data_IF_692821550390
#
_entry.id   IF_692821550390
#
_cell.length_a   1.000
_cell.length_b   1.000
_cell.length_c   1.000
_cell.angle_alpha   90.00
_cell.angle_beta   90.00
_cell.angle_gamma   90.00
#
_symmetry.space_group_name_H-M   'P 1'
#
loop_
_entity.id
_entity.type
_entity.pdbx_description
1 polymer ?
#
# COMPACT_ATOMS: atom_id res chain seq x y z
N UNK A 1 -93.71 81.21 27.71
CA UNK A 1 -92.83 82.20 28.42
C UNK A 1 -91.31 82.41 28.29
N UNK A 2 -90.50 83.08 28.01
CA UNK A 2 -88.52 83.06 28.02
C UNK A 2 -88.45 82.06 29.18
N UNK A 3 -88.82 81.92 30.40
CA UNK A 3 -88.71 80.98 31.31
C UNK A 3 -88.94 79.51 31.28
N UNK A 4 -90.04 79.30 30.14
CA UNK A 4 -89.72 77.76 29.61
C UNK A 4 -89.05 77.34 28.33
N UNK A 5 -88.53 78.14 27.88
CA UNK A 5 -87.63 78.02 26.72
C UNK A 5 -86.48 78.45 27.52
N UNK A 6 -85.76 78.92 28.44
CA UNK A 6 -84.47 78.20 29.16
C UNK A 6 -84.87 76.94 29.87
N UNK A 7 -85.48 76.61 30.58
CA UNK A 7 -85.69 75.45 30.87
C UNK A 7 -85.73 74.66 30.37
N UNK A 8 -86.67 74.49 28.94
CA UNK A 8 -86.23 73.32 28.15
C UNK A 8 -85.01 73.28 27.39
N UNK A 9 -83.90 74.57 27.57
CA UNK A 9 -82.70 74.55 26.89
C UNK A 9 -81.50 74.20 28.33
N UNK A 10 -81.98 73.89 29.18
CA UNK A 10 -81.15 73.84 30.46
C UNK A 10 -81.31 71.73 30.38
N UNK A 11 -82.65 71.30 30.50
CA UNK A 11 -82.96 69.92 30.29
C UNK A 11 -82.30 69.16 28.97
N UNK A 12 -82.61 70.05 27.85
CA UNK A 12 -82.07 69.59 26.16
C UNK A 12 -80.31 69.64 26.69
N UNK A 13 -79.57 70.23 27.18
CA UNK A 13 -78.10 70.59 27.91
C UNK A 13 -77.70 69.32 28.95
N UNK A 14 -78.41 69.12 29.47
CA UNK A 14 -78.32 68.05 30.62
C UNK A 14 -78.41 66.48 30.05
N UNK A 15 -79.40 66.45 29.03
CA UNK A 15 -79.44 65.02 28.07
C UNK A 15 -78.03 65.16 27.71
N UNK A 16 -78.10 66.21 26.77
CA UNK A 16 -76.81 66.06 25.65
C UNK A 16 -75.45 65.88 26.45
N UNK A 17 -75.13 66.44 28.08
CA UNK A 17 -74.19 66.12 28.89
C UNK A 17 -74.05 64.56 29.32
N UNK A 18 -75.42 63.95 29.84
CA UNK A 18 -75.21 62.67 29.87
C UNK A 18 -75.14 61.76 28.87
N UNK A 19 -75.50 62.11 27.61
CA UNK A 19 -75.12 61.57 26.71
C UNK A 19 -73.50 61.45 26.43
N UNK A 20 -73.14 62.53 26.44
CA UNK A 20 -71.83 62.65 26.14
C UNK A 20 -70.52 61.90 27.32
N UNK A 21 -71.11 61.88 28.51
CA UNK A 21 -70.41 61.14 29.52
C UNK A 21 -70.91 59.40 28.86
N UNK A 22 -71.92 59.03 29.05
CA UNK A 22 -72.38 57.95 28.31
C UNK A 22 -71.48 57.75 27.26
N UNK A 23 -71.16 58.15 25.95
CA UNK A 23 -70.22 57.67 24.88
C UNK A 23 -68.95 57.88 25.23
N UNK A 24 -68.59 58.82 26.12
CA UNK A 24 -67.45 58.80 26.84
C UNK A 24 -66.49 57.30 27.50
N UNK A 25 -67.38 57.40 28.22
CA UNK A 25 -67.71 55.77 29.35
C UNK A 25 -67.72 54.50 28.12
N UNK A 26 -68.20 54.35 27.34
CA UNK A 26 -68.55 53.54 26.33
C UNK A 26 -67.24 53.95 25.32
N UNK A 27 -66.86 54.61 25.12
CA UNK A 27 -65.33 54.44 24.44
C UNK A 27 -64.27 54.29 25.41
N UNK A 28 -64.07 55.05 26.59
CA UNK A 28 -62.82 54.25 27.58
C UNK A 28 -63.65 52.37 27.50
N UNK A 29 -64.41 52.16 27.66
CA UNK A 29 -64.68 50.32 28.11
C UNK A 29 -64.22 49.69 26.54
N UNK A 30 -64.69 50.37 25.48
CA UNK A 30 -64.02 49.81 23.82
C UNK A 30 -62.54 49.74 23.68
N UNK A 31 -61.76 50.81 24.36
CA UNK A 31 -60.28 51.31 24.48
C UNK A 31 -59.64 50.10 25.33
N UNK A 32 -60.37 49.56 26.47
CA UNK A 32 -60.19 48.43 27.60
C UNK A 32 -60.00 47.14 26.49
N UNK A 33 -61.09 46.69 26.01
CA UNK A 33 -61.38 45.63 25.68
C UNK A 33 -60.49 45.37 23.82
N UNK A 34 -60.13 46.45 23.28
CA UNK A 34 -59.25 46.93 22.72
C UNK A 34 -58.16 46.16 22.63
N UNK A 35 -57.63 46.88 23.90
CA UNK A 35 -56.07 46.42 24.74
C UNK A 35 -56.14 44.84 25.55
N UNK A 36 -57.19 44.56 25.87
CA UNK A 36 -57.04 43.25 25.99
C UNK A 36 -57.23 42.35 24.67
N UNK A 37 -58.17 42.35 23.98
CA UNK A 37 -58.05 41.27 22.75
C UNK A 37 -56.24 41.63 21.85
N UNK A 38 -55.97 42.53 22.10
CA UNK A 38 -54.55 42.86 21.42
C UNK A 38 -53.57 41.94 22.41
N UNK A 39 -53.61 42.21 23.52
CA UNK A 39 -52.94 41.41 24.97
C UNK A 39 -53.17 39.87 24.47
N UNK A 40 -54.65 38.90 24.44
CA UNK A 40 -54.97 37.98 23.85
C UNK A 40 -54.15 37.52 22.52
N UNK A 41 -54.08 38.48 21.55
CA UNK A 41 -53.20 38.25 20.17
C UNK A 41 -52.52 38.23 20.29
N UNK A 42 -51.43 38.58 21.02
CA UNK A 42 -49.72 38.34 21.08
C UNK A 42 -50.15 37.05 21.94
N UNK A 43 -50.51 36.91 22.76
CA UNK A 43 -50.53 35.47 23.90
C UNK A 43 -50.77 34.26 23.07
N UNK A 44 -51.52 34.75 22.22
CA UNK A 44 -51.93 33.34 21.03
C UNK A 44 -50.85 33.27 20.47
N UNK A 45 -50.31 34.40 19.59
CA UNK A 45 -48.96 34.31 19.05
C UNK A 45 -47.91 33.88 19.21
N UNK A 46 -47.30 34.34 21.11
CA UNK A 46 -46.40 33.41 21.28
C UNK A 46 -46.27 32.63 21.51
N UNK A 47 -47.84 31.54 21.98
CA UNK A 47 -48.10 30.25 21.76
C UNK A 47 -47.82 29.53 20.83
N UNK A 48 -48.21 30.00 19.61
CA UNK A 48 -47.96 30.06 18.19
C UNK A 48 -46.50 29.75 17.64
N UNK A 49 -45.57 30.58 17.82
CA UNK A 49 -44.62 30.66 17.87
C UNK A 49 -43.77 29.94 18.80
N UNK A 50 -43.58 29.53 19.97
CA UNK A 50 -43.52 28.22 20.94
C UNK A 50 -43.78 27.18 20.41
N UNK A 51 -45.24 26.86 20.04
CA UNK A 51 -45.63 25.63 19.20
C UNK A 51 -44.65 25.63 18.24
N UNK A 52 -44.29 26.05 17.35
CA UNK A 52 -43.41 25.96 16.35
C UNK A 52 -42.06 25.25 16.57
N UNK A 53 -41.47 26.36 17.23
CA UNK A 53 -40.00 25.95 18.04
C UNK A 53 -40.30 24.17 18.58
N UNK A 54 -40.75 23.97 19.08
CA UNK A 54 -41.21 22.86 19.90
C UNK A 54 -41.41 21.68 18.18
N UNK A 55 -41.96 22.02 17.67
CA UNK A 55 -42.21 21.06 15.81
C UNK A 55 -40.69 21.07 15.60
N UNK A 56 -40.00 22.41 15.12
CA UNK A 56 -39.23 22.33 14.21
C UNK A 56 -38.00 20.95 15.14
N UNK A 57 -37.63 21.25 16.94
CA UNK A 57 -36.71 20.76 17.75
C UNK A 57 -37.25 19.14 17.44
N UNK A 58 -38.61 19.06 17.10
CA UNK A 58 -39.28 17.43 17.13
C UNK A 58 -38.86 17.09 15.55
N UNK A 59 -38.59 17.65 14.53
CA UNK A 59 -38.13 17.05 13.28
C UNK A 59 -37.05 16.91 13.15
N UNK A 60 -35.94 17.73 14.11
CA UNK A 60 -34.89 17.27 14.01
C UNK A 60 -34.39 15.86 15.07
N UNK A 61 -35.11 15.75 15.90
CA UNK A 61 -34.69 14.86 16.76
C UNK A 61 -35.43 13.11 16.11
N UNK A 62 -36.42 13.72 15.27
CA UNK A 62 -37.33 12.57 14.55
C UNK A 62 -35.89 12.24 13.12
N UNK A 63 -34.99 12.98 12.03
CA UNK A 63 -33.60 12.96 11.67
C UNK A 63 -32.82 12.66 12.25
N UNK A 64 -32.72 12.75 13.42
CA UNK A 64 -31.81 11.87 14.35
C UNK A 64 -31.68 10.29 14.69
N UNK A 65 -33.40 9.94 14.85
CA UNK A 65 -33.71 9.08 15.20
C UNK A 65 -33.39 7.78 14.00
N UNK A 66 -34.15 8.53 12.94
CA UNK A 66 -34.15 8.38 11.67
C UNK A 66 -32.39 7.65 10.87
N UNK A 67 -31.35 8.51 11.00
CA UNK A 67 -29.77 8.40 11.17
C UNK A 67 -29.38 7.11 11.70
N UNK A 68 -29.98 7.29 13.31
CA UNK A 68 -29.35 6.26 14.07
C UNK A 68 -29.60 5.12 13.91
N UNK A 69 -31.02 4.88 13.47
CA UNK A 69 -31.65 3.42 13.25
C UNK A 69 -31.28 2.93 11.99
N UNK A 70 -30.81 3.99 10.23
CA UNK A 70 -29.63 3.60 9.77
C UNK A 70 -28.08 2.90 9.75
N UNK A 71 -27.96 3.93 10.78
CA UNK A 71 -26.35 2.95 11.34
C UNK A 71 -26.99 1.74 11.71
N UNK A 72 -27.75 1.78 12.94
CA UNK A 72 -28.02 0.71 13.46
C UNK A 72 -28.32 -0.44 13.26
N UNK A 73 -28.90 -0.25 12.22
CA UNK A 73 -29.09 -1.58 10.87
C UNK A 73 -28.04 -1.95 9.80
N UNK A 74 -27.20 -0.95 9.40
CA UNK A 74 -26.05 -1.11 8.57
C UNK A 74 -24.75 -2.10 9.52
N UNK A 75 -24.37 -1.99 10.96
CA UNK A 75 -23.85 -2.60 11.87
C UNK A 75 -24.44 -3.72 12.10
N UNK A 76 -25.67 -3.84 11.98
CA UNK A 76 -26.29 -5.43 11.89
C UNK A 76 -26.45 -6.25 10.59
N UNK A 77 -26.51 -5.77 9.86
CA UNK A 77 -26.14 -6.15 8.66
C UNK A 77 -24.24 -6.52 8.51
N UNK A 78 -23.52 -5.64 9.26
CA UNK A 78 -21.93 -6.12 9.17
C UNK A 78 -21.97 -7.35 10.27
N UNK A 79 -22.14 -7.17 11.18
CA UNK A 79 -22.19 -8.57 12.31
C UNK A 79 -22.86 -9.49 11.82
N UNK A 80 -24.26 -9.89 10.72
CA UNK A 80 -24.22 -10.69 10.12
C UNK A 80 -23.51 -11.38 9.16
N UNK A 81 -22.90 -10.72 8.36
CA UNK A 81 -21.70 -11.12 7.54
C UNK A 81 -20.44 -11.50 7.98
N UNK A 82 -20.20 -10.94 9.40
CA UNK A 82 -19.31 -11.67 9.91
C UNK A 82 -19.13 -12.84 10.79
N UNK A 83 -20.84 -13.11 11.22
CA UNK A 83 -21.06 -14.14 11.48
C UNK A 83 -20.94 -15.38 10.67
N UNK A 84 -21.35 -14.83 9.33
CA UNK A 84 -21.64 -15.87 8.28
C UNK A 84 -20.11 -16.72 7.89
N UNK A 85 -19.17 -15.51 7.68
CA UNK A 85 -18.17 -15.64 7.06
C UNK A 85 -16.89 -16.83 8.79
N UNK A 86 -17.50 -16.42 10.06
CA UNK A 86 -17.10 -17.22 10.71
C UNK A 86 -17.81 -18.91 11.13
N UNK A 87 -18.84 -18.35 10.49
CA UNK A 87 -19.48 -20.16 10.40
C UNK A 87 -18.30 -20.83 9.07
N UNK A 88 -18.58 -20.25 8.38
CA UNK A 88 -17.94 -20.71 6.92
C UNK A 88 -16.40 -21.03 7.38
N UNK A 89 -15.89 -20.66 8.15
CA UNK A 89 -14.26 -20.87 8.73
C UNK A 89 -14.39 -21.88 9.24
N UNK A 90 -15.47 -22.13 9.99
CA UNK A 90 -15.39 -23.03 11.40
C UNK A 90 -15.90 -24.22 10.31
N UNK A 91 -16.74 -24.17 9.36
CA UNK A 91 -17.17 -25.45 9.01
C UNK A 91 -16.12 -25.70 7.93
N UNK A 92 -15.21 -25.14 7.30
CA UNK A 92 -13.95 -25.72 6.99
C UNK A 92 -12.63 -26.06 7.91
N UNK A 93 -12.73 -25.20 9.45
CA UNK A 93 -12.22 -25.88 10.36
C UNK A 93 -12.15 -27.35 10.31
N UNK A 94 -13.44 -27.78 10.47
CA UNK A 94 -13.77 -28.90 10.80
C UNK A 94 -13.37 -30.06 9.95
N UNK A 95 -13.69 -29.57 8.62
CA UNK A 95 -13.54 -30.82 7.37
C UNK A 95 -11.90 -30.85 7.16
N UNK A 96 -11.03 -29.97 7.61
CA UNK A 96 -10.01 -29.58 8.00
C UNK A 96 -9.49 -31.07 9.06
N UNK A 97 -10.04 -30.46 10.15
CA UNK A 97 -9.66 -31.61 11.33
C UNK A 97 -9.80 -33.00 10.81
N UNK A 98 -11.27 -33.67 10.29
CA UNK A 98 -11.47 -34.67 9.40
C UNK A 98 -10.63 -34.71 8.95
N UNK A 99 -9.91 -34.75 7.64
CA UNK A 99 -8.87 -34.48 6.47
C UNK A 99 -7.72 -35.17 7.71
N UNK A 100 -7.31 -34.09 8.87
CA UNK A 100 -6.14 -34.67 9.19
C UNK A 100 -6.28 -36.05 9.92
N UNK A 101 -7.57 -36.14 11.11
CA UNK A 101 -7.41 -37.51 11.49
C UNK A 101 -7.26 -38.75 10.25
N UNK A 102 -7.89 -38.57 9.21
CA UNK A 102 -8.31 -39.58 8.28
C UNK A 102 -6.53 -39.88 7.55
N UNK A 103 -5.64 -38.62 7.68
CA UNK A 103 -4.34 -38.76 7.22
C UNK A 103 -3.75 -39.37 8.34
N UNK A 104 -3.18 -39.01 9.61
CA UNK A 104 -3.11 -39.72 10.36
C UNK A 104 -3.19 -41.04 11.06
N UNK A 105 -4.32 -41.73 10.36
CA UNK A 105 -4.97 -42.77 10.45
C UNK A 105 -4.02 -44.06 9.63
N UNK A 106 -4.08 -43.33 8.13
CA UNK A 106 -3.07 -43.70 7.21
C UNK A 106 -1.97 -44.18 7.34
N UNK A 107 -1.51 -42.65 8.00
CA UNK A 107 -0.38 -43.05 8.00
C UNK A 107 -0.04 -44.51 9.46
N UNK A 108 -0.69 -43.69 10.23
CA UNK A 108 -0.37 -45.38 11.34
C UNK A 108 -0.32 -46.99 10.77
N UNK A 109 -1.41 -47.09 9.58
CA UNK A 109 -1.69 -48.05 9.32
C UNK A 109 -0.55 -48.65 8.41
N UNK A 110 -0.16 -47.73 7.21
CA UNK A 110 1.31 -47.91 6.66
C UNK A 110 2.48 -47.33 7.62
N UNK A 111 2.61 -47.40 8.92
CA UNK A 111 3.68 -47.50 9.47
C UNK A 111 3.26 -49.35 10.29
N UNK A 112 2.21 -49.76 10.38
CA UNK A 112 1.95 -51.25 10.69
C UNK A 112 2.44 -52.06 9.79
N UNK A 113 1.77 -51.72 8.32
CA UNK A 113 2.43 -52.16 7.24
C UNK A 113 4.04 -52.28 7.07
N UNK A 114 4.83 -51.17 7.06
CA UNK A 114 6.12 -51.30 6.82
C UNK A 114 6.99 -51.96 7.94
N UNK A 115 5.60 -52.09 9.66
CA UNK A 115 6.66 -53.02 10.52
C UNK A 115 6.70 -54.45 10.44
N UNK A 116 5.64 -54.98 9.86
CA UNK A 116 4.98 -56.32 9.51
C UNK A 116 5.99 -56.60 8.42
N UNK A 117 5.79 -55.96 7.69
CA UNK A 117 6.77 -56.38 6.00
C UNK A 117 8.26 -56.11 6.67
N UNK A 118 8.92 -55.79 7.30
CA UNK A 118 9.88 -56.04 7.60
C UNK A 118 10.56 -57.41 8.07
N UNK A 119 9.52 -57.48 9.30
CA UNK A 119 9.53 -58.61 10.51
C UNK A 119 9.72 -59.70 9.47
N UNK A 120 8.61 -59.84 8.38
CA UNK A 120 8.45 -61.07 7.14
C UNK A 120 10.23 -61.04 6.22
N UNK A 121 10.99 -59.91 6.26
CA UNK A 121 11.85 -59.90 5.63
C UNK A 121 12.86 -60.55 6.64
N UNK A 122 13.06 -60.18 7.85
CA UNK A 122 14.21 -60.60 8.80
C UNK A 122 13.55 -62.40 8.95
N UNK A 123 12.72 -62.57 9.37
CA UNK A 123 12.06 -64.03 8.77
C UNK A 123 12.77 -64.98 7.61
N UNK A 124 12.56 -64.29 6.46
CA UNK A 124 13.25 -64.92 5.15
C UNK A 124 14.48 -64.92 5.26
N UNK A 125 15.33 -63.28 5.86
CA UNK A 125 16.56 -63.44 5.85
C UNK A 125 17.16 -64.28 6.86
N UNK A 126 16.95 -64.82 8.11
CA UNK A 126 17.12 -65.80 8.72
C UNK A 126 17.00 -67.33 8.37
N UNK A 127 15.90 -67.25 7.77
CA UNK A 127 15.87 -68.91 6.93
C UNK A 127 16.89 -69.33 5.70
N UNK A 128 17.08 -67.67 5.07
CA UNK A 128 18.34 -68.13 4.23
C UNK A 128 19.74 -68.40 4.68
N UNK A 129 19.84 -67.89 6.14
CA UNK A 129 20.93 -67.88 6.86
C UNK A 129 21.14 -69.14 6.88
N UNK A 130 19.94 -69.64 7.64
CA UNK A 130 20.13 -71.05 7.87
C UNK A 130 20.35 -71.82 7.04
N UNK A 131 19.92 -72.11 5.62
CA UNK A 131 19.50 -72.06 4.20
C UNK A 131 21.43 -72.47 3.90
N UNK A 132 21.64 -71.23 3.84
CA UNK A 132 23.04 -71.12 3.80
C UNK A 132 24.14 -71.41 4.56
N UNK A 133 23.98 -71.85 6.12
CA UNK A 133 24.77 -72.49 6.88
C UNK A 133 24.57 -74.14 6.73
N UNK A 134 23.28 -73.97 6.43
CA UNK A 134 23.14 -75.68 5.38
C UNK A 134 24.42 -76.17 4.37
N UNK A 135 24.52 -75.43 3.41
CA UNK A 135 24.85 -75.32 2.11
C UNK A 135 26.44 -75.40 2.25
N UNK A 136 26.74 -74.49 3.37
CA UNK A 136 28.04 -74.62 3.67
C UNK A 136 28.69 -75.47 4.18
N UNK A 137 28.27 -76.26 5.48
CA UNK A 137 27.75 -77.28 5.80
C UNK A 137 28.06 -78.65 5.08
N UNK A 138 27.20 -78.64 3.85
CA UNK A 138 27.42 -79.87 3.10
C UNK A 138 28.75 -79.47 1.78
N UNK A 139 29.31 -77.89 1.69
CA UNK A 139 30.31 -78.02 0.96
C UNK A 139 31.39 -78.09 1.38
N UNK A 140 31.72 -77.77 2.87
CA UNK A 140 32.85 -77.95 3.58
C UNK A 140 32.87 -79.22 3.63
N UNK A 141 31.34 -80.67 3.34
CA UNK A 141 32.61 -81.94 3.27
C UNK A 141 32.96 -82.28 1.63
N UNK A 142 32.81 -81.30 0.60
CA UNK A 142 32.72 -81.34 -0.49
C UNK A 142 34.35 -81.19 -1.60
N UNK A 143 34.66 -80.01 -0.63
CA UNK A 143 35.88 -79.53 -1.27
C UNK A 143 37.35 -80.27 -0.58
N UNK A 144 37.97 -81.21 -1.17
CA UNK A 144 39.18 -81.26 -1.13
C UNK A 144 39.64 -81.56 -2.46
N UNK A 145 40.87 -80.72 -3.09
CA UNK A 145 41.03 -80.40 -4.62
C UNK A 145 41.09 -79.52 -5.28
N UNK A 146 41.85 -78.39 -6.14
CA UNK A 146 42.05 -77.42 -6.91
C UNK A 146 41.88 -76.21 -7.31
N UNK A 147 43.08 -75.52 -7.24
CA UNK A 147 42.98 -74.50 -7.93
C UNK A 147 44.74 -74.00 -7.96
N UNK A 148 45.83 -75.15 -8.62
CA UNK A 148 46.15 -74.25 -9.83
C UNK A 148 47.24 -73.15 -9.91
N UNK A 149 48.71 -73.72 -10.54
CA UNK A 149 50.05 -73.50 -10.87
C UNK A 149 49.99 -72.26 -12.05
N UNK A 150 50.05 -70.96 -11.71
CA UNK A 150 50.38 -70.27 -13.23
C UNK A 150 51.08 -69.21 -13.47
N UNK A 151 51.31 -69.20 -11.52
CA UNK A 151 52.25 -67.14 -11.75
C UNK A 151 53.36 -67.54 -11.39
N UNK A 152 54.96 -68.64 -11.25
CA UNK A 152 55.80 -68.36 -11.23
C UNK A 152 56.84 -68.74 -11.70
N UNK A 153 56.72 -68.66 -13.56
CA UNK A 153 57.91 -68.57 -14.27
C UNK A 153 57.83 -67.46 -15.23
N UNK A 154 58.44 -66.49 -15.35
CA UNK A 154 59.58 -66.34 -16.03
C UNK A 154 60.07 -65.08 -15.25
N UNK A 155 61.19 -65.31 -15.21
CA UNK A 155 62.51 -64.65 -14.76
C UNK A 155 63.91 -64.83 -15.88
N UNK A 156 64.70 -63.80 -16.08
CA UNK A 156 66.31 -63.73 -16.93
C UNK A 156 66.72 -65.02 -17.76
N UNK A 157 67.13 -64.26 -18.88
CA UNK A 157 68.16 -64.80 -19.56
C UNK A 157 69.57 -63.61 -19.81
N UNK A 158 70.49 -64.07 -19.77
CA UNK A 158 71.99 -63.63 -19.19
C UNK A 158 73.07 -63.12 -20.36
N UNK A 159 74.06 -62.06 -19.63
CA UNK A 159 75.55 -62.54 -20.08
C UNK A 159 76.22 -62.39 -21.70
N UNK A 160 77.01 -60.93 -21.55
CA UNK A 160 78.50 -61.54 -21.85
C UNK A 160 79.02 -60.36 -22.47
N UNK A 161 80.20 -60.02 -22.42
CA UNK A 161 80.61 -58.30 -22.64
C UNK A 161 81.55 -58.11 -23.73
N UNK A 162 81.32 -57.21 -24.86
CA UNK A 162 82.66 -56.36 -25.54
C UNK A 162 82.00 -55.16 -25.68
N UNK A 163 83.23 -54.33 -25.25
CA UNK A 163 82.91 -52.88 -26.09
C UNK A 163 82.47 -52.12 -25.74
N UNK A 164 83.02 -50.95 -24.17
CA UNK A 164 82.25 -50.52 -23.15
C UNK A 164 82.07 -49.53 -23.90
N UNK A 165 82.12 -48.63 -24.91
CA UNK A 165 81.79 -47.58 -25.63
C UNK A 165 80.19 -47.83 -26.79
N UNK A 166 80.92 -49.37 -27.33
CA UNK A 166 79.53 -49.77 -28.63
C UNK A 166 78.27 -50.20 -28.06
N UNK A 167 78.89 -50.79 -26.20
CA UNK A 167 77.48 -51.36 -25.32
C UNK A 167 76.60 -50.45 -24.91
N UNK A 168 77.61 -48.98 -24.16
CA UNK A 168 77.15 -47.82 -23.68
C UNK A 168 76.41 -46.95 -24.82
N UNK A 169 76.63 -46.88 -25.93
CA UNK A 169 75.80 -46.20 -27.21
C UNK A 169 74.44 -47.06 -27.43
N UNK A 170 74.88 -48.70 -27.08
CA UNK A 170 73.31 -49.21 -27.58
C UNK A 170 72.31 -49.27 -26.60
N UNK A 171 73.22 -48.83 -24.95
CA UNK A 171 72.14 -48.79 -24.08
C UNK A 171 71.77 -47.27 -24.30
N UNK A 172 72.65 -46.53 -24.48
CA UNK A 172 72.19 -44.88 -24.75
C UNK A 172 70.86 -44.96 -25.29
N UNK A 173 71.37 -45.73 -27.02
CA UNK A 173 70.23 -45.89 -28.12
C UNK A 173 69.13 -46.11 -27.32
N UNK A 174 68.97 -47.79 -26.85
CA UNK A 174 67.48 -48.35 -26.12
C UNK A 174 67.21 -46.85 -24.98
N UNK A 175 67.52 -46.26 -23.93
CA UNK A 175 67.22 -45.30 -23.18
C UNK A 175 66.66 -44.21 -23.74
N UNK A 176 66.80 -43.72 -25.31
CA UNK A 176 66.81 -43.04 -25.93
C UNK A 176 65.18 -43.23 -26.57
N UNK A 177 65.18 -44.53 -26.97
CA UNK A 177 63.95 -44.77 -28.01
C UNK A 177 62.84 -45.34 -27.00
N UNK A 178 63.17 -45.56 -25.61
CA UNK A 178 62.11 -45.74 -24.55
C UNK A 178 61.51 -44.55 -24.30
N UNK A 179 62.34 -43.35 -24.24
CA UNK A 179 61.98 -42.00 -23.87
C UNK A 179 61.11 -41.60 -25.07
N UNK A 180 61.70 -41.70 -26.07
CA UNK A 180 60.63 -41.20 -27.38
C UNK A 180 59.56 -41.96 -27.43
N UNK A 181 59.25 -43.14 -26.83
CA UNK A 181 58.37 -44.14 -27.14
C UNK A 181 57.41 -43.65 -26.01
N UNK A 182 57.74 -43.80 -25.02
CA UNK A 182 57.26 -42.71 -24.05
C UNK A 182 56.12 -41.29 -24.27
N UNK A 183 56.82 -41.10 -24.74
CA UNK A 183 56.60 -39.61 -25.03
C UNK A 183 55.39 -40.09 -26.18
N UNK A 184 55.57 -40.75 -27.52
CA UNK A 184 54.48 -41.09 -28.61
C UNK A 184 53.76 -41.74 -28.04
N UNK A 185 53.54 -42.50 -26.57
CA UNK A 185 52.39 -43.66 -25.83
C UNK A 185 51.97 -42.01 -25.07
N UNK A 186 52.31 -41.40 -24.56
CA UNK A 186 51.35 -40.10 -23.97
C UNK A 186 50.80 -39.24 -24.82
N UNK A 187 51.20 -38.80 -25.66
CA UNK A 187 50.72 -38.56 -26.75
C UNK A 187 49.51 -38.89 -27.04
N UNK A 188 49.62 -40.50 -27.72
CA UNK A 188 48.13 -41.40 -27.91
C UNK A 188 47.67 -41.34 -26.94
N UNK A 189 47.70 -41.41 -25.49
CA UNK A 189 46.76 -41.59 -24.76
C UNK A 189 46.16 -40.07 -24.12
N UNK A 190 46.65 -38.84 -24.49
CA UNK A 190 45.61 -37.71 -24.58
C UNK A 190 44.51 -37.39 -25.63
N UNK A 191 44.92 -38.43 -26.93
CA UNK A 191 44.24 -37.85 -27.83
C UNK A 191 43.15 -39.35 -28.06
N UNK A 192 43.17 -40.50 -27.95
CA UNK A 192 41.54 -41.49 -27.77
C UNK A 192 41.60 -42.73 -26.24
N UNK A 193 40.66 -42.36 -25.79
CA UNK A 193 39.83 -43.57 -25.04
C UNK A 193 39.35 -44.42 -26.18
N UNK A 194 40.24 -45.67 -26.54
CA UNK A 194 39.58 -47.05 -26.87
C UNK A 194 40.34 -47.89 -27.35
N UNK A 195 40.45 -49.46 -27.29
CA UNK A 195 40.93 -50.61 -28.09
C UNK A 195 42.07 -50.32 -29.21
N UNK A 196 43.30 -50.73 -28.63
CA UNK A 196 44.13 -51.40 -28.59
C UNK A 196 45.49 -51.47 -28.19
N UNK A 197 45.61 -51.95 -26.94
CA UNK A 197 46.64 -52.39 -26.50
C UNK A 197 47.84 -53.09 -27.17
N UNK A 198 48.17 -52.66 -28.12
CA UNK A 198 49.45 -53.15 -28.62
C UNK A 198 50.78 -52.60 -27.99
N UNK A 199 50.79 -53.28 -26.59
CA UNK A 199 52.15 -53.26 -25.95
C UNK A 199 53.43 -53.96 -26.40
N UNK A 200 53.57 -53.43 -27.91
CA UNK A 200 55.10 -54.33 -27.97
C UNK A 200 56.69 -53.55 -27.01
N UNK A 201 56.66 -55.11 -26.76
CA UNK A 201 57.74 -54.76 -25.19
C UNK A 201 59.03 -53.93 -25.91
N UNK A 202 59.41 -53.68 -24.34
CA UNK A 202 60.76 -52.86 -24.12
C UNK A 202 62.16 -53.62 -24.72
N UNK A 203 62.65 -52.62 -25.61
CA UNK A 203 63.90 -53.56 -26.33
C UNK A 203 64.88 -53.80 -25.93
N UNK A 204 65.53 -54.87 -25.69
CA UNK A 204 66.94 -55.01 -25.16
C UNK A 204 67.91 -54.94 -25.80
N UNK A 205 68.95 -54.94 -25.29
CA UNK A 205 70.24 -54.00 -26.02
C UNK A 205 70.78 -54.67 -27.13
N UNK A 206 70.32 -56.19 -26.85
CA UNK A 206 70.82 -56.73 -28.36
C UNK A 206 70.22 -56.99 -29.89
N UNK A 207 68.75 -56.44 -29.46
CA UNK A 207 67.58 -56.35 -30.26
C UNK A 207 68.41 -54.73 -31.49
N UNK A 208 68.86 -54.24 -31.03
CA UNK A 208 69.22 -52.54 -31.61
C UNK A 208 70.12 -53.17 -32.89
N UNK A 209 69.12 -52.69 -34.01
CA UNK A 209 69.33 -52.88 -35.61
C UNK A 209 69.44 -51.04 -36.03
N UNK A 210 70.18 -51.44 -36.63
CA UNK A 210 70.02 -50.25 -37.78
C UNK A 210 68.99 -49.49 -38.38
N UNK A 211 67.92 -48.50 -38.07
CA UNK A 211 66.96 -48.07 -38.51
C UNK A 211 65.70 -48.45 -37.55
N UNK A 212 66.10 -48.56 -36.26
CA UNK A 212 65.09 -49.07 -35.16
C UNK A 212 64.61 -47.31 -34.73
N UNK A 213 65.77 -46.72 -34.54
CA UNK A 213 65.40 -44.78 -34.35
C UNK A 213 65.19 -44.09 -34.97
N UNK A 214 65.09 -44.55 -36.07
CA UNK A 214 64.49 -43.80 -37.60
C UNK A 214 63.11 -44.46 -37.40
N UNK A 215 62.85 -45.70 -37.10
CA UNK A 215 61.47 -45.92 -37.38
C UNK A 215 60.43 -45.31 -36.19
N UNK A 216 61.30 -45.23 -34.94
CA UNK A 216 60.27 -44.87 -33.78
C UNK A 216 60.47 -42.75 -33.97
N UNK A 217 61.03 -42.68 -34.56
CA UNK A 217 61.05 -41.18 -34.79
C UNK A 217 59.77 -40.56 -35.93
N UNK A 218 60.15 -41.87 -37.03
CA UNK A 218 58.90 -41.60 -37.89
C UNK A 218 57.69 -41.85 -37.02
N UNK A 219 57.47 -42.61 -36.46
CA UNK A 219 56.11 -42.66 -36.11
C UNK A 219 56.21 -41.79 -34.76
N UNK A 220 56.54 -40.76 -34.38
CA UNK A 220 57.17 -40.03 -33.88
C UNK A 220 56.43 -38.55 -34.13
N UNK A 221 57.21 -38.70 -35.89
CA UNK A 221 56.53 -37.55 -37.09
C UNK A 221 55.54 -37.97 -37.53
N UNK A 222 54.92 -39.37 -37.27
CA UNK A 222 53.82 -39.55 -37.88
C UNK A 222 52.64 -39.23 -36.80
N UNK A 223 52.86 -39.27 -35.61
CA UNK A 223 51.89 -38.70 -34.65
C UNK A 223 51.39 -37.13 -34.62
N UNK A 224 52.55 -36.34 -34.40
CA UNK A 224 52.84 -35.32 -34.50
C UNK A 224 52.01 -34.70 -35.52
N UNK A 225 52.32 -35.25 -37.07
CA UNK A 225 51.63 -35.04 -38.09
C UNK A 225 50.31 -35.51 -37.68
N UNK A 226 49.74 -36.11 -37.38
CA UNK A 226 48.19 -36.32 -36.77
C UNK A 226 47.75 -35.42 -36.05
N UNK A 227 48.56 -34.67 -35.04
CA UNK A 227 48.14 -33.67 -34.31
C UNK A 227 48.58 -32.62 -34.72
N UNK A 228 49.27 -32.41 -35.56
CA UNK A 228 49.20 -30.87 -36.39
C UNK A 228 48.86 -31.00 -37.46
N UNK A 229 48.03 -32.18 -38.20
CA UNK A 229 47.64 -32.25 -38.98
C UNK A 229 45.83 -32.58 -38.53
N UNK A 230 45.57 -31.32 -37.91
CA UNK A 230 43.97 -30.72 -37.53
C UNK A 230 44.02 -30.24 -38.72
N UNK A 231 43.42 -30.10 -39.96
CA UNK A 231 42.96 -29.90 -40.82
C UNK A 231 42.71 -28.47 -40.89
N UNK A 232 43.55 -27.98 -41.85
CA UNK A 232 44.26 -26.49 -42.23
C UNK A 232 44.21 -26.68 -43.72
N UNK A 233 43.26 -27.31 -44.07
CA UNK A 233 43.17 -27.44 -45.52
C UNK A 233 42.53 -29.31 -46.24
N UNK A 234 41.48 -28.60 -46.55
CA UNK A 234 40.54 -30.34 -46.92
C UNK A 234 39.43 -30.56 -46.13
N UNK A 235 38.98 -30.31 -45.42
CA UNK A 235 37.54 -30.74 -44.65
C UNK A 235 36.91 -29.14 -45.63
N UNK A 236 36.35 -29.44 -46.70
CA UNK A 236 35.28 -29.20 -47.08
C UNK A 236 34.01 -29.18 -46.34
N UNK A 237 34.07 -28.55 -45.10
CA UNK A 237 33.11 -28.03 -44.03
C UNK A 237 32.52 -26.91 -45.21
N UNK A 238 31.36 -27.04 -46.34
CA UNK A 238 31.45 -26.73 -47.39
C UNK A 238 30.90 -24.89 -47.19
N UNK A 239 30.52 -24.26 -47.37
CA UNK A 239 29.73 -22.62 -46.73
C UNK A 239 28.58 -23.35 -46.25
N UNK A 240 27.55 -24.25 -47.20
CA UNK A 240 26.51 -25.18 -45.84
C UNK A 240 26.71 -25.41 -44.78
N UNK A 241 27.73 -26.42 -44.11
CA UNK A 241 28.28 -26.73 -42.95
C UNK A 241 28.23 -25.41 -42.09
N UNK A 242 28.50 -24.69 -42.34
CA UNK A 242 29.40 -23.61 -41.67
C UNK A 242 28.14 -22.77 -41.07
N UNK A 243 27.14 -22.71 -42.50
CA UNK A 243 26.04 -22.07 -42.34
C UNK A 243 24.73 -22.98 -41.42
N UNK A 244 24.84 -24.07 -41.79
CA UNK A 244 24.06 -24.82 -40.85
C UNK A 244 24.70 -24.84 -38.76
N UNK A 245 25.31 -25.10 -38.69
CA UNK A 245 26.24 -24.89 -37.87
C UNK A 245 26.02 -23.55 -37.08
N UNK A 246 25.98 -22.57 -37.49
CA UNK A 246 25.54 -21.11 -37.86
C UNK A 246 24.26 -20.63 -37.16
N UNK A 247 23.35 -21.61 -38.26
CA UNK A 247 21.77 -21.56 -37.49
C UNK A 247 21.54 -22.83 -36.36
N UNK A 248 22.48 -23.60 -36.25
CA UNK A 248 22.33 -24.70 -35.16
C UNK A 248 22.54 -23.54 -33.70
N UNK A 249 23.59 -22.73 -33.78
CA UNK A 249 23.84 -21.73 -33.12
C UNK A 249 23.18 -20.76 -32.89
N UNK A 250 22.35 -20.10 -33.53
CA UNK A 250 21.67 -18.86 -33.36
C UNK A 250 20.00 -19.77 -32.89
N UNK A 251 19.57 -20.92 -33.52
CA UNK A 251 18.17 -21.86 -32.87
C UNK A 251 18.95 -22.05 -31.36
N UNK A 252 20.19 -22.24 -31.12
CA UNK A 252 20.16 -22.24 -29.59
C UNK A 252 20.20 -20.96 -28.85
N UNK A 253 20.56 -19.97 -29.15
CA UNK A 253 20.71 -18.92 -29.02
C UNK A 253 19.12 -18.23 -28.78
N UNK A 254 18.29 -18.33 -29.66
CA UNK A 254 16.82 -18.29 -30.17
C UNK A 254 16.05 -19.34 -28.39
N UNK A 255 16.38 -20.58 -28.67
CA UNK A 255 15.97 -21.65 -27.32
C UNK A 255 16.53 -21.00 -25.87
N UNK A 256 17.88 -20.48 -26.05
CA UNK A 256 17.90 -19.99 -24.43
C UNK A 256 17.72 -18.36 -24.14
N UNK A 257 17.07 -17.63 -25.07
CA UNK A 257 16.51 -16.51 -24.88
C UNK A 257 14.72 -16.58 -24.85
N UNK A 258 13.92 -17.75 -25.15
CA UNK A 258 13.12 -18.20 -24.68
C UNK A 258 12.80 -18.62 -23.50
N UNK A 259 13.84 -19.44 -23.29
CA UNK A 259 13.63 -19.34 -21.89
C UNK A 259 14.35 -18.40 -20.91
N UNK A 260 14.67 -17.63 -21.08
CA UNK A 260 14.99 -16.49 -20.40
C UNK A 260 13.61 -15.55 -20.10
N UNK A 261 13.06 -15.31 -21.71
CA UNK A 261 12.09 -15.15 -21.40
C UNK A 261 10.59 -15.74 -20.33
N UNK A 262 10.65 -16.83 -20.28
CA UNK A 262 9.79 -17.70 -19.91
C UNK A 262 9.93 -17.46 -18.41
N UNK A 263 11.31 -17.10 -17.95
CA UNK A 263 11.40 -17.21 -16.90
C UNK A 263 11.71 -15.73 -15.89
N UNK A 264 11.53 -14.98 -17.03
CA UNK A 264 11.46 -13.43 -16.96
C UNK A 264 9.29 -13.57 -16.56
N UNK A 265 8.73 -13.84 -17.12
CA UNK A 265 7.55 -14.03 -17.04
C UNK A 265 7.25 -14.98 -15.44
N UNK A 266 7.94 -15.96 -15.46
CA UNK A 266 7.71 -16.83 -14.01
C UNK A 266 7.90 -16.02 -12.83
N UNK A 267 9.07 -14.91 -12.78
CA UNK A 267 9.50 -14.20 -11.98
C UNK A 267 8.38 -12.92 -11.79
N UNK A 268 8.19 -12.92 -12.77
CA UNK A 268 7.10 -11.65 -12.66
C UNK A 268 5.74 -12.07 -11.99
N UNK A 269 5.23 -13.19 -12.33
CA UNK A 269 4.16 -14.31 -11.63
C UNK A 269 4.27 -14.02 -10.11
N UNK A 270 5.41 -14.61 -9.84
CA UNK A 270 5.84 -15.04 -8.53
C UNK A 270 5.56 -13.57 -8.07
N UNK A 271 6.17 -12.26 -8.20
CA UNK A 271 6.01 -10.79 -7.82
C UNK A 271 4.92 -10.45 -7.56
N UNK A 272 4.05 -11.08 -8.69
CA UNK A 272 2.19 -10.42 -8.54
C UNK A 272 1.85 -11.12 -7.19
N UNK A 273 2.40 -13.03 -7.07
CA UNK A 273 1.82 -13.20 -6.07
C UNK A 273 2.75 -12.95 -4.46
N UNK A 274 3.72 -12.36 -4.48
CA UNK A 274 4.20 -11.75 -3.47
C UNK A 274 3.70 -10.63 -3.12
N UNK A 275 3.46 -9.32 -4.13
CA UNK A 275 2.69 -8.41 -3.82
C UNK A 275 1.26 -8.41 -3.28
N UNK A 276 0.40 -9.54 -3.82
CA UNK A 276 -1.19 -10.24 -3.34
C UNK A 276 -0.46 -10.20 -2.06
N UNK A 277 0.32 -11.47 -1.72
CA UNK A 277 0.24 -12.29 -0.08
C UNK A 277 0.50 -10.90 0.85
N UNK A 278 1.42 -10.13 0.46
CA UNK A 278 1.54 -8.73 1.03
C UNK A 278 0.41 -8.18 1.27
N UNK A 279 -0.44 -7.72 0.66
CA UNK A 279 -1.54 -7.10 0.42
C UNK A 279 -2.56 -7.98 1.55
N UNK A 280 -2.55 -8.87 1.38
CA UNK A 280 -3.64 -9.62 2.62
C UNK A 280 -2.54 -9.61 3.65
N UNK A 281 -1.66 -9.55 3.89
CA UNK A 281 -0.66 -9.64 5.40
C UNK A 281 -0.84 -8.22 5.74
N UNK A 282 -1.00 -7.26 5.09
CA UNK A 282 -1.30 -5.37 5.13
C UNK A 282 -2.60 -5.55 6.33
N UNK A 283 -3.25 -6.41 5.29
CA UNK A 283 -5.19 -6.10 5.32
C UNK A 283 -4.80 -7.37 6.87
N UNK A 284 -4.21 -8.17 7.09
CA UNK A 284 -4.27 -9.11 8.47
C UNK A 284 -3.88 -8.53 9.56
N UNK A 285 -2.85 -7.82 9.12
CA UNK A 285 -2.74 -7.03 10.66
C UNK A 285 -2.97 -5.74 10.85
N UNK A 286 -4.15 -5.00 10.45
CA UNK A 286 -5.07 -4.07 10.73
C UNK A 286 -6.01 -4.41 11.07
N UNK A 287 -6.74 -5.96 10.61
CA UNK A 287 -7.57 -7.10 11.29
C UNK A 287 -7.10 -7.20 12.83
N UNK A 288 -6.25 -7.96 13.31
CA UNK A 288 -5.57 -8.15 14.37
C UNK A 288 -5.29 -6.85 15.06
N UNK A 289 -5.05 -5.86 14.78
CA UNK A 289 -4.62 -4.58 15.29
C UNK A 289 -6.05 -4.24 16.01
N UNK A 290 -7.01 -3.89 15.06
CA UNK A 290 -8.76 -3.77 15.47
C UNK A 290 -9.25 -4.49 16.79
N UNK A 291 -9.00 -5.99 16.03
CA UNK A 291 -9.26 -6.73 17.39
C UNK A 291 -8.42 -6.89 18.55
N UNK A 292 -7.07 -5.93 18.35
CA UNK A 292 -6.43 -5.42 19.84
C UNK A 292 -6.76 -4.61 20.76
N UNK A 293 -7.56 -3.80 20.04
CA UNK A 293 -7.97 -2.40 20.36
C UNK A 293 -9.32 -2.82 21.20
N UNK A 294 -10.07 -3.16 20.29
CA UNK A 294 -11.47 -4.14 21.11
C UNK A 294 -11.19 -4.54 22.21
N UNK A 295 -10.70 -5.50 22.40
CA UNK A 295 -10.18 -6.53 23.61
C UNK A 295 -9.45 -5.34 24.48
N UNK A 296 -8.81 -4.36 24.18
CA UNK A 296 -8.19 -3.75 24.86
C UNK A 296 -9.40 -2.38 25.41
N UNK A 297 -9.81 -2.40 24.69
CA UNK A 297 -11.20 -1.21 25.05
C UNK A 297 -12.25 -1.96 26.11
N UNK A 298 -12.67 -3.56 25.57
CA UNK A 298 -13.36 -4.49 26.81
C UNK A 298 -12.48 -4.58 28.16
N UNK A 299 -11.41 -4.71 27.98
CA UNK A 299 -10.67 -5.06 29.35
C UNK A 299 -10.54 -3.38 30.40
N UNK A 300 -10.49 -2.31 29.87
CA UNK A 300 -10.46 -0.95 30.16
C UNK A 300 -11.93 -0.60 31.01
N UNK A 301 -12.91 -1.08 29.85
CA UNK A 301 -14.84 -1.05 30.33
C UNK A 301 -14.51 -1.98 31.45
N UNK A 302 -13.78 -3.17 31.60
CA UNK A 302 -14.18 -4.43 32.45
C UNK A 302 -13.32 -3.73 34.06
N UNK A 303 -12.16 -3.06 33.85
CA UNK A 303 -11.59 -2.37 34.60
C UNK A 303 -12.23 -1.27 35.66
N UNK A 304 -13.04 -0.34 34.37
CA UNK A 304 -13.67 0.92 34.81
C UNK A 304 -15.14 0.28 35.35
N UNK A 305 -15.84 -1.05 34.93
CA UNK A 305 -16.66 -1.45 35.74
C UNK A 305 -16.58 -2.39 37.06
N UNK A 306 -14.93 -2.17 37.37
CA UNK A 306 -14.56 -2.60 38.78
C UNK A 306 -14.24 -1.59 39.67
N UNK A 307 -13.98 0.18 39.08
CA UNK A 307 -13.61 0.67 40.25
C UNK A 307 -15.27 0.75 40.70
N UNK A 308 -14.89 1.03 42.11
CA UNK A 308 -15.38 1.77 43.51
C UNK A 308 -16.85 2.38 42.35
N UNK A 309 -18.22 2.10 42.79
CA UNK A 309 -19.75 3.09 42.18
C UNK A 309 -18.72 4.61 42.45
N UNK A 310 -18.07 4.77 43.72
CA UNK A 310 -17.49 6.04 43.87
C UNK A 310 -16.85 6.83 42.75
N UNK A 311 -15.60 5.77 42.52
CA UNK A 311 -14.73 6.30 41.17
C UNK A 311 -15.62 6.69 39.63
N UNK A 312 -16.77 5.85 39.52
CA UNK A 312 -17.58 6.06 38.60
C UNK A 312 -18.17 7.40 39.13
N UNK A 313 -18.61 7.79 40.01
CA UNK A 313 -19.49 9.00 40.32
C UNK A 313 -18.63 9.88 40.11
N UNK A 314 -17.61 9.74 41.11
CA UNK A 314 -16.45 10.91 40.76
C UNK A 314 -15.86 11.40 39.21
N UNK A 315 -15.92 10.32 38.47
CA UNK A 315 -15.59 10.34 37.09
C UNK A 315 -16.79 11.21 36.20
N UNK A 316 -17.80 10.51 36.59
CA UNK A 316 -19.22 11.34 35.53
C UNK A 316 -19.41 12.95 37.13
N UNK A 317 -19.14 13.35 37.59
CA UNK A 317 -18.94 14.35 38.33
C UNK A 317 -18.29 15.29 37.75
N UNK A 318 -16.61 14.91 36.82
CA UNK A 318 -15.76 15.47 36.65
C UNK A 318 -16.03 15.80 35.15
N UNK A 319 -16.58 14.64 34.51
CA UNK A 319 -16.99 14.97 32.78
C UNK A 319 -17.88 15.73 32.97
N UNK A 320 -19.16 16.18 33.96
CA UNK A 320 -20.29 17.22 34.13
C UNK A 320 -20.26 18.32 33.99
N UNK A 321 -19.09 18.44 35.41
CA UNK A 321 -18.41 20.25 35.63
C UNK A 321 -17.17 20.45 34.38
N UNK A 322 -16.59 19.40 33.86
CA UNK A 322 -15.96 19.95 32.15
C UNK A 322 -16.87 20.02 31.65
N UNK A 323 -17.69 19.40 30.92
CA UNK A 323 -19.26 19.95 30.10
C UNK A 323 -19.77 21.50 30.94
N UNK A 324 -19.95 21.36 31.98
CA UNK A 324 -20.61 22.82 32.34
C UNK A 324 -19.44 23.96 31.96
N UNK A 325 -18.27 23.56 32.19
CA UNK A 325 -17.33 24.79 31.94
C UNK A 325 -16.70 24.71 30.85
N UNK A 326 -17.20 24.16 29.92
CA UNK A 326 -17.09 24.02 28.33
C UNK A 326 -18.15 25.02 28.19
N UNK A 327 -19.14 24.86 28.42
CA UNK A 327 -20.92 25.38 28.13
C UNK A 327 -20.48 26.84 28.90
N UNK A 328 -19.82 27.08 29.77
CA UNK A 328 -19.58 28.76 30.37
C UNK A 328 -18.64 29.27 29.36
N UNK A 329 -17.97 28.62 29.13
CA UNK A 329 -16.53 29.80 28.30
C UNK A 329 -17.39 29.85 26.91
N UNK A 330 -17.71 28.78 26.03
CA UNK A 330 -18.52 29.07 25.02
C UNK A 330 -19.83 30.29 25.35
N UNK A 331 -20.21 30.20 26.29
CA UNK A 331 -21.23 31.13 26.80
C UNK A 331 -20.73 32.82 26.78
N UNK A 332 -19.29 32.59 27.34
CA UNK A 332 -18.61 34.25 27.75
C UNK A 332 -18.22 34.79 26.26
N UNK A 333 -17.50 33.72 25.41
CA UNK A 333 -17.45 34.42 23.97
C UNK A 333 -18.44 34.59 22.96
N UNK A 334 -19.38 33.69 22.72
CA UNK A 334 -20.83 34.04 22.67
C UNK A 334 -21.23 35.84 23.14
N UNK A 335 -21.41 35.98 23.86
CA UNK A 335 -21.21 37.61 25.08
C UNK A 335 -20.35 38.34 24.25
N UNK A 336 -19.06 37.42 24.36
CA UNK A 336 -18.12 38.82 23.36
C UNK A 336 -18.26 39.21 22.10
N UNK A 337 -18.76 38.27 21.03
CA UNK A 337 -18.94 38.26 20.16
C UNK A 337 -20.42 39.00 19.81
N UNK A 338 -21.19 39.19 20.99
CA UNK A 338 -22.14 40.06 20.48
C UNK A 338 -22.50 41.23 20.92
N UNK A 339 -21.22 41.89 21.87
CA UNK A 339 -20.27 43.10 22.32
C UNK A 339 -19.76 43.83 21.39
N UNK A 340 -18.75 42.48 20.17
CA UNK A 340 -17.95 43.07 19.15
C UNK A 340 -18.96 43.64 17.91
N UNK A 341 -20.50 42.81 17.74
CA UNK A 341 -21.19 43.12 17.04
C UNK A 341 -22.27 44.72 17.02
N UNK A 342 -22.20 44.07 18.49
CA UNK A 342 -23.10 46.24 18.85
C UNK A 342 -21.67 47.38 18.74
N UNK A 343 -20.51 46.95 19.05
CA UNK A 343 -19.29 48.42 18.39
C UNK A 343 -18.87 48.35 17.05
N UNK A 344 -19.38 47.16 16.30
CA UNK A 344 -19.26 47.44 14.89
C UNK A 344 -20.58 48.12 14.87
N UNK A 345 -21.83 47.79 14.97
CA UNK A 345 -22.95 48.62 14.48
C UNK A 345 -22.58 49.72 15.11
N UNK A 346 -22.04 50.36 15.76
CA UNK A 346 -21.92 51.69 16.32
C UNK A 346 -21.08 52.46 15.80
N UNK A 347 -19.84 51.89 15.06
CA UNK A 347 -19.12 52.69 14.56
C UNK A 347 -19.45 52.82 12.95
N UNK A 348 -20.15 51.86 12.35
CA UNK A 348 -20.96 52.42 11.10
C UNK A 348 -21.84 53.02 11.05
N UNK A 349 -22.93 53.15 12.43
CA UNK A 349 -23.62 54.19 12.33
C UNK A 349 -22.94 55.42 12.61
N UNK A 350 -21.83 55.96 13.18
CA UNK A 350 -20.90 56.99 12.97
C UNK A 350 -20.69 57.23 12.00
N UNK A 351 -20.16 56.58 10.91
CA UNK A 351 -19.39 56.63 9.99
C UNK A 351 -20.88 56.83 8.41
N UNK A 352 -21.48 56.38 8.81
CA UNK A 352 -22.75 56.49 7.94
C UNK A 352 -23.09 58.47 8.19
N UNK A 353 -23.74 58.79 9.68
CA UNK A 353 -24.04 59.55 10.09
C UNK A 353 -22.37 61.12 9.09
N UNK A 354 -21.11 61.18 9.90
CA UNK A 354 -20.33 61.68 9.20
C UNK A 354 -20.32 61.66 7.62
N UNK A 355 -20.73 60.17 7.05
CA UNK A 355 -21.15 60.65 5.41
C UNK A 355 -22.29 61.40 4.96
N UNK A 356 -23.07 61.36 5.78
CA UNK A 356 -24.61 62.07 5.76
C UNK A 356 -24.05 63.68 5.38
N UNK A 357 -23.37 64.07 6.68
CA UNK A 357 -22.82 65.20 7.02
C UNK A 357 -22.15 66.05 5.83
N UNK A 358 -21.02 65.27 5.46
CA UNK A 358 -20.21 65.56 4.08
C UNK A 358 -20.92 65.24 2.93
N UNK A 359 -21.93 64.82 2.73
CA UNK A 359 -23.04 64.76 1.42
C UNK A 359 -23.54 66.28 1.75
N UNK A 360 -23.82 66.57 3.01
CA UNK A 360 -24.68 68.13 2.76
C UNK A 360 -24.21 68.82 2.56
N UNK A 361 -22.83 68.82 3.18
CA UNK A 361 -22.09 70.28 2.71
C UNK A 361 -21.71 70.23 1.27
N UNK A 362 -21.23 68.78 0.95
CA UNK A 362 -21.03 69.18 -0.54
C UNK A 362 -22.22 69.28 -1.41
N UNK A 363 -23.58 69.02 -1.11
CA UNK A 363 -24.90 70.00 -1.40
C UNK A 363 -24.68 71.27 -1.22
N UNK A 364 -24.61 71.81 -0.29
CA UNK A 364 -24.29 73.00 -0.45
C UNK A 364 -23.51 74.02 -0.76
N UNK A 365 -22.22 73.26 -1.10
CA UNK A 365 -20.95 73.83 -1.72
C UNK A 365 -21.43 73.95 -3.42
N UNK A 366 -22.49 73.03 -3.85
CA UNK A 366 -23.06 73.03 -5.49
C UNK A 366 -23.69 74.40 -5.27
N UNK A 367 -24.61 74.51 -4.28
CA UNK A 367 -25.70 75.26 -4.09
C UNK A 367 -25.23 76.39 -4.16
N UNK A 368 -24.21 76.53 -3.54
CA UNK A 368 -23.27 78.39 -3.62
C UNK A 368 -22.50 78.54 -4.90
N UNK A 369 -22.14 77.69 -5.38
CA UNK A 369 -21.28 77.65 -6.77
C UNK A 369 -22.16 77.86 -7.58
N UNK A 370 -23.59 77.51 -7.89
CA UNK A 370 -24.32 77.87 -9.24
C UNK A 370 -25.03 78.80 -8.23
N UNK A 371 -24.82 79.53 -7.46
CA UNK A 371 -25.21 80.61 -6.84
C UNK A 371 -24.66 81.32 -7.40
N UNK A 372 -23.08 81.49 -7.29
CA UNK A 372 -21.93 82.23 -8.32
C UNK A 372 -22.05 82.31 -9.30
N UNK A 373 -21.81 81.03 -10.13
CA UNK A 373 -21.88 80.94 -11.71
C UNK A 373 -23.55 81.72 -12.16
N UNK A 374 -24.02 81.58 -11.41
CA UNK A 374 -25.68 82.60 -12.19
C UNK A 374 -25.57 84.20 -11.85
N UNK A 375 -24.69 84.48 -10.27
CA UNK A 375 -24.31 85.87 -10.35
C UNK A 375 -23.07 86.62 -11.32
N UNK A 376 -22.62 85.62 -11.89
CA UNK A 376 -21.59 86.00 -12.79
C UNK A 376 -21.85 85.94 -14.61
N UNK A 377 -23.24 84.96 -14.49
CA UNK A 377 -23.61 84.87 -16.03
C UNK A 377 -24.83 86.50 -15.81
N UNK A 378 -25.31 86.83 -14.69
CA UNK A 378 -26.37 87.79 -14.70
C UNK A 378 -25.56 89.33 -14.66
N UNK A 379 -24.09 89.40 -13.82
CA UNK A 379 -23.05 90.22 -14.44
C UNK A 379 -22.73 90.68 -15.54
N UNK A 380 -22.24 89.38 -16.25
CA UNK A 380 -21.52 89.37 -17.72
C UNK A 380 -23.28 90.19 -18.73
N UNK A 381 -24.57 89.45 -18.71
CA UNK A 381 -25.59 89.90 -19.21
C UNK A 381 -25.49 91.46 -18.92
N UNK A 382 -25.49 92.19 -18.06
CA UNK A 382 -25.48 93.68 -17.31
C UNK A 382 -24.27 94.10 -17.99
N UNK A 383 -23.09 93.36 -18.35
CA UNK A 383 -22.03 94.67 -18.38
C UNK A 383 -21.04 93.86 -20.03
N UNK A 384 -22.04 93.79 -21.51
CA UNK A 384 -21.33 93.52 -22.27
C UNK A 384 -20.35 94.05 -23.22
N UNK A 385 -19.89 95.18 -22.49
CA UNK A 385 -18.83 95.49 -23.31
C UNK A 385 -17.31 95.50 -22.45
N UNK A 386 -17.38 94.94 -21.72
CA UNK A 386 -16.09 94.33 -20.52
C UNK A 386 -15.48 92.94 -20.60
N UNK A 387 -15.88 92.09 -21.96
CA UNK A 387 -15.43 90.70 -22.22
C UNK A 387 -14.21 90.50 -23.40
N UNK A 388 -13.02 90.82 -23.09
CA UNK A 388 -11.79 90.61 -23.60
C UNK A 388 -10.94 91.01 -22.71
N UNK A 389 -10.27 89.81 -21.95
CA UNK A 389 -9.10 88.92 -21.50
C UNK A 389 -9.05 87.97 -21.23
N UNK A 390 -8.14 86.83 -21.49
CA UNK A 390 -8.02 85.50 -20.64
C UNK A 390 -6.65 85.45 -19.62
N UNK A 391 -7.26 85.49 -18.08
CA UNK A 391 -6.11 85.01 -17.55
C UNK A 391 -6.09 83.81 -16.90
N UNK A 392 -5.52 82.62 -17.47
CA UNK A 392 -5.23 81.57 -16.64
C UNK A 392 -3.73 82.14 -16.22
N UNK A 393 -4.01 81.08 -14.81
CA UNK A 393 -2.43 80.80 -13.70
C UNK A 393 -2.44 79.49 -13.38
N UNK A 394 -1.26 79.12 -14.40
CA UNK A 394 -0.45 78.16 -13.91
C UNK A 394 0.00 78.56 -12.96
N UNK A 395 0.39 76.87 -12.02
CA UNK A 395 0.82 76.19 -10.96
C UNK A 395 0.16 75.92 -9.91
N UNK A 396 0.41 74.56 -9.52
CA UNK A 396 0.94 73.94 -8.30
C UNK A 396 1.03 72.44 -8.14
N UNK A 397 1.40 71.65 -9.19
CA UNK A 397 1.79 70.27 -9.12
C UNK A 397 1.62 69.55 -7.39
N UNK A 398 1.04 69.44 -6.74
CA UNK A 398 1.35 68.61 -5.71
C UNK A 398 0.96 67.20 -5.80
N UNK A 399 2.00 66.06 -5.73
CA UNK A 399 2.63 65.10 -6.19
C UNK A 399 1.01 64.38 -4.70
N UNK A 400 0.73 63.16 -5.86
CA UNK A 400 -0.29 62.25 -4.72
C UNK A 400 0.36 61.44 -3.95
N UNK A 401 -0.21 61.50 -2.56
CA UNK A 401 0.07 60.64 -1.66
C UNK A 401 -0.41 59.43 -1.27
N UNK A 402 -0.32 58.88 -2.09
CA UNK A 402 -1.41 57.14 -2.04
C UNK A 402 -1.15 56.68 -0.60
N UNK A 403 -1.65 56.73 0.53
CA UNK A 403 -1.95 56.39 1.65
C UNK A 403 -3.37 55.05 1.47
N UNK A 404 -2.45 54.17 1.17
CA UNK A 404 -3.49 52.05 1.68
C UNK A 404 -3.66 52.47 3.38
N UNK A 405 -4.92 52.14 4.05
CA UNK A 405 -4.37 52.22 4.87
C UNK A 405 -5.86 51.09 5.32
N UNK A 406 -5.16 49.64 5.19
CA UNK A 406 -5.65 48.47 5.46
C UNK A 406 -4.79 47.95 7.06
N UNK A 407 -5.32 47.79 7.76
CA UNK A 407 -4.79 47.33 9.52
C UNK A 407 -6.29 47.41 10.40
#
# INVERSE_FOLDING_TARGET
TEKEKNALIVELTEQNQRLTTQIKESSKTEEQLTVQLQGLREQANKRKSSLQDHQSSLDVLRDEICMMTEKKNELERRVAVLTQQRDNLSTALDEATDRIMLLERQMREQQLQMRVSNSELEELRSANSSLGDKIQGFSSSSTSGQRSLHSEMECDDEQLPEGDDLHQIKVEIVSVYDRVRAVCHSLKQRTQQSLENSVRPDITIHQVKVGLLTAVIQELCDLISDLSGGDYSTSSVSVTDLEIELHRAQESLDRMSREMEAKKEELKRKNDIILDLTSKLSVRETELDGVREERDQARADLQEGKGSKDELVRKAWEVRDSAVARKNATQVELARARIDVMQANSQLMEAIQQKVELSQQLEQWQVDMQALLDEQMRWKLANPEQVSSPNTPSSAEKKRSSRRLFG
#
